data_IF_377231379904
#
_entry.id   IF_377231379904
#
_cell.length_a   1.000
_cell.length_b   1.000
_cell.length_c   1.000
_cell.angle_alpha   90.00
_cell.angle_beta   90.00
_cell.angle_gamma   90.00
#
_symmetry.space_group_name_H-M   'P 1'
#
loop_
_entity.id
_entity.type
_entity.pdbx_description
1 polymer ?
#
# COMPACT_ATOMS: atom_id res chain seq x y z
N UNK A 1 12.89 -34.32 -36.85
CA UNK A 1 11.47 -33.85 -36.06
C UNK A 1 10.10 -33.98 -37.51
N UNK A 2 9.44 -34.94 -37.51
CA UNK A 2 8.61 -35.21 -38.82
C UNK A 2 7.38 -34.13 -38.19
N UNK A 3 7.15 -33.47 -38.77
CA UNK A 3 5.89 -32.21 -38.93
C UNK A 3 4.59 -33.10 -39.82
N UNK A 4 3.43 -33.12 -38.71
CA UNK A 4 2.64 -34.34 -39.61
C UNK A 4 2.08 -32.30 -40.83
N UNK A 5 1.99 -33.06 -41.92
CA UNK A 5 1.53 -32.27 -43.29
C UNK A 5 0.03 -31.67 -42.86
N UNK A 6 -0.82 -32.30 -42.38
CA UNK A 6 -2.53 -31.91 -41.86
C UNK A 6 -2.36 -30.63 -41.19
N UNK A 7 -1.06 -30.68 -40.03
CA UNK A 7 -0.98 -29.68 -38.89
C UNK A 7 -0.70 -28.32 -39.60
N UNK A 8 0.58 -28.74 -40.34
CA UNK A 8 0.85 -27.61 -41.14
C UNK A 8 -0.25 -27.05 -42.32
N UNK A 9 -0.56 -27.70 -42.82
CA UNK A 9 -1.94 -27.03 -43.87
C UNK A 9 -3.02 -26.38 -42.75
N UNK A 10 -3.73 -26.98 -41.92
CA UNK A 10 -4.88 -26.64 -40.84
C UNK A 10 -4.03 -25.54 -40.61
N UNK A 11 -3.03 -25.17 -40.00
CA UNK A 11 -2.17 -23.78 -39.41
C UNK A 11 -2.39 -22.96 -40.52
N UNK A 12 -1.70 -22.70 -41.66
CA UNK A 12 -1.70 -22.00 -42.77
C UNK A 12 -2.61 -21.24 -43.55
N UNK A 13 -4.37 -22.16 -43.31
CA UNK A 13 -5.51 -21.87 -43.70
C UNK A 13 -6.06 -21.55 -43.05
N UNK A 14 -5.98 -21.31 -41.18
CA UNK A 14 -6.75 -20.72 -40.68
C UNK A 14 -8.12 -21.09 -40.03
N UNK A 15 -8.47 -22.19 -40.51
CA UNK A 15 -9.17 -23.09 -40.25
C UNK A 15 -9.65 -23.51 -38.82
N UNK A 16 -10.31 -22.59 -38.36
CA UNK A 16 -10.71 -22.71 -36.69
C UNK A 16 -12.42 -23.24 -36.90
N UNK A 17 -12.07 -24.66 -36.27
CA UNK A 17 -13.35 -25.67 -35.58
C UNK A 17 -14.65 -24.46 -35.25
N UNK A 18 -16.06 -24.48 -35.89
CA UNK A 18 -16.80 -23.64 -35.40
C UNK A 18 -17.37 -23.65 -34.01
N UNK A 19 -17.20 -25.06 -33.24
CA UNK A 19 -17.36 -24.68 -31.83
C UNK A 19 -16.10 -24.60 -30.94
N UNK A 20 -15.05 -24.28 -31.25
CA UNK A 20 -13.72 -23.46 -30.87
C UNK A 20 -14.25 -22.01 -30.95
N UNK A 21 -14.71 -21.50 -32.09
CA UNK A 21 -14.76 -20.36 -32.50
C UNK A 21 -16.26 -19.87 -31.36
N UNK A 22 -17.22 -20.68 -31.42
CA UNK A 22 -18.06 -20.04 -30.67
C UNK A 22 -18.16 -20.25 -28.66
N UNK A 23 -16.91 -21.40 -28.50
CA UNK A 23 -16.60 -21.05 -27.01
C UNK A 23 -15.66 -19.92 -26.51
N UNK A 24 -14.98 -19.66 -27.87
CA UNK A 24 -14.28 -18.46 -27.33
C UNK A 24 -14.81 -17.10 -27.77
N UNK A 25 -16.08 -16.92 -28.08
CA UNK A 25 -16.71 -15.93 -27.78
C UNK A 25 -17.60 -16.03 -26.87
N UNK A 26 -18.27 -17.20 -26.44
CA UNK A 26 -18.87 -17.06 -24.99
C UNK A 26 -17.77 -16.92 -23.60
N UNK A 27 -16.23 -17.15 -24.21
CA UNK A 27 -15.52 -16.91 -23.44
C UNK A 27 -15.09 -15.10 -23.59
N UNK A 28 -15.35 -14.33 -24.18
CA UNK A 28 -15.47 -13.05 -24.54
C UNK A 28 -16.38 -12.55 -23.55
N UNK A 29 -17.19 -12.87 -23.89
CA UNK A 29 -18.73 -12.35 -23.19
C UNK A 29 -18.69 -11.98 -21.91
N UNK A 30 -17.95 -13.50 -21.16
CA UNK A 30 -18.01 -13.70 -19.82
C UNK A 30 -16.97 -12.97 -19.46
N UNK A 31 -15.54 -12.86 -19.94
CA UNK A 31 -14.76 -11.88 -19.27
C UNK A 31 -15.28 -10.45 -19.39
N UNK A 32 -15.98 -10.13 -20.51
CA UNK A 32 -16.30 -8.41 -20.27
C UNK A 32 -17.55 -8.27 -19.28
N UNK A 33 -18.35 -8.98 -18.93
CA UNK A 33 -19.09 -9.21 -18.35
C UNK A 33 -18.68 -8.67 -16.49
N UNK A 34 -17.52 -9.86 -16.28
CA UNK A 34 -17.12 -9.78 -15.11
C UNK A 34 -16.36 -7.94 -15.49
N UNK A 35 -16.06 -7.90 -15.79
CA UNK A 35 -15.03 -6.34 -16.46
C UNK A 35 -15.94 -5.34 -15.75
N UNK A 36 -17.60 -5.36 -16.28
CA UNK A 36 -18.74 -4.17 -16.20
C UNK A 36 -18.74 -4.19 -15.09
N UNK A 37 -18.95 -5.91 -14.11
CA UNK A 37 -19.15 -5.60 -12.80
C UNK A 37 -18.19 -5.02 -11.82
N UNK A 38 -16.88 -5.15 -12.58
CA UNK A 38 -15.78 -5.37 -11.75
C UNK A 38 -14.41 -4.44 -12.31
N UNK A 39 -14.74 -3.76 -12.60
CA UNK A 39 -13.65 -2.22 -13.48
C UNK A 39 -12.21 -2.71 -12.99
N UNK A 40 -11.86 -2.84 -11.99
CA UNK A 40 -10.58 -2.57 -11.27
C UNK A 40 -9.99 -4.54 -11.47
N UNK A 41 -10.83 -5.66 -12.15
CA UNK A 41 -9.99 -6.63 -11.97
C UNK A 41 -9.07 -6.74 -13.03
N UNK A 42 -7.17 -7.19 -12.40
CA UNK A 42 -6.78 -7.76 -13.94
C UNK A 42 -7.51 -9.36 -14.54
N UNK A 43 -6.03 -9.34 -15.18
CA UNK A 43 -6.94 -11.44 -15.53
C UNK A 43 -6.80 -11.98 -15.18
N UNK A 44 -5.97 -12.04 -13.42
CA UNK A 44 -5.60 -13.17 -12.29
C UNK A 44 -7.17 -13.09 -11.78
N UNK A 45 -7.41 -12.24 -11.31
CA UNK A 45 -8.75 -12.12 -10.59
C UNK A 45 -10.13 -12.23 -11.68
N UNK A 46 -9.96 -12.16 -12.80
CA UNK A 46 -11.02 -12.41 -14.08
C UNK A 46 -10.95 -13.81 -14.21
N UNK A 47 -9.87 -14.64 -14.10
CA UNK A 47 -9.61 -15.77 -14.49
C UNK A 47 -10.38 -16.84 -13.12
N UNK A 48 -9.75 -16.28 -11.83
CA UNK A 48 -10.52 -16.50 -10.39
C UNK A 48 -12.28 -16.91 -10.46
N UNK A 49 -13.11 -15.65 -10.92
CA UNK A 49 -14.25 -15.29 -11.34
C UNK A 49 -14.88 -16.50 -12.20
N UNK A 50 -14.19 -16.66 -13.66
CA UNK A 50 -14.65 -17.43 -14.49
C UNK A 50 -14.44 -18.75 -14.23
N UNK A 51 -13.28 -19.17 -13.31
CA UNK A 51 -13.86 -20.48 -12.71
C UNK A 51 -14.10 -20.96 -11.77
N UNK A 52 -14.69 -19.85 -11.04
CA UNK A 52 -15.85 -19.85 -9.59
C UNK A 52 -17.56 -20.04 -10.40
N UNK A 53 -17.23 -19.60 -12.03
CA UNK A 53 -18.92 -19.91 -12.88
C UNK A 53 -18.86 -21.29 -13.69
N UNK A 54 -17.52 -21.83 -12.95
CA UNK A 54 -17.14 -23.39 -13.65
C UNK A 54 -16.70 -23.28 -15.21
N UNK A 55 -15.87 -22.75 -15.51
CA UNK A 55 -14.96 -22.05 -16.87
C UNK A 55 -13.60 -22.79 -16.62
N UNK A 56 -13.69 -24.13 -17.42
CA UNK A 56 -11.77 -24.32 -17.12
C UNK A 56 -10.98 -23.89 -18.08
N UNK A 57 -10.62 -22.55 -17.87
CA UNK A 57 -9.62 -21.63 -18.36
C UNK A 57 -8.37 -21.32 -17.83
N UNK A 58 -7.38 -21.03 -18.89
CA UNK A 58 -5.96 -20.70 -18.07
C UNK A 58 -6.15 -19.09 -18.02
N UNK A 59 -4.69 -18.88 -16.94
CA UNK A 59 -4.64 -17.86 -16.97
C UNK A 59 -4.31 -16.63 -18.34
N UNK A 60 -3.09 -17.43 -18.97
CA UNK A 60 -2.67 -17.18 -20.12
C UNK A 60 -3.82 -16.73 -21.24
N UNK A 61 -5.04 -17.74 -21.59
CA UNK A 61 -5.77 -17.49 -22.12
C UNK A 61 -6.26 -16.61 -21.98
N UNK A 62 -7.05 -16.33 -21.10
CA UNK A 62 -8.02 -15.19 -20.45
C UNK A 62 -6.60 -13.50 -20.93
N UNK A 63 -5.71 -13.66 -20.03
CA UNK A 63 -4.58 -12.36 -20.23
C UNK A 63 -4.37 -12.29 -21.75
N UNK A 64 -4.14 -13.17 -22.60
CA UNK A 64 -4.13 -13.26 -24.06
C UNK A 64 -5.60 -12.23 -24.62
N UNK A 65 -7.06 -12.97 -24.32
CA UNK A 65 -8.44 -11.85 -24.93
C UNK A 65 -8.24 -10.73 -24.30
N UNK A 66 -8.13 -10.44 -23.18
CA UNK A 66 -8.11 -9.19 -22.35
C UNK A 66 -7.33 -8.18 -23.29
N UNK A 67 -6.14 -8.58 -23.07
CA UNK A 67 -5.25 -7.88 -24.29
C UNK A 67 -5.60 -7.51 -26.05
N UNK A 68 -6.16 -8.08 -26.54
CA UNK A 68 -6.59 -8.59 -28.01
C UNK A 68 -7.90 -7.11 -28.05
N UNK A 69 -8.83 -7.57 -26.67
CA UNK A 69 -10.04 -6.91 -26.91
C UNK A 69 -10.03 -5.54 -25.80
N UNK A 70 -8.29 -4.86 -25.54
CA UNK A 70 -8.35 -3.97 -25.10
C UNK A 70 -8.91 -3.54 -23.42
N UNK A 71 -8.90 -4.92 -22.91
CA UNK A 71 -9.74 -5.14 -21.50
C UNK A 71 -8.62 -5.04 -20.17
N UNK A 72 -7.33 -4.68 -20.27
CA UNK A 72 -6.38 -4.64 -19.21
C UNK A 72 -6.88 -3.19 -18.70
N UNK A 73 -6.85 -3.76 -17.11
CA UNK A 73 -7.53 -2.54 -16.33
C UNK A 73 -6.19 -1.80 -16.11
N UNK A 74 -6.48 -0.39 -16.41
CA UNK A 74 -5.36 0.84 -16.64
C UNK A 74 -5.61 1.52 -15.70
N UNK A 75 -5.79 1.23 -14.25
CA UNK A 75 -6.05 1.73 -13.17
C UNK A 75 -4.38 2.52 -12.87
N UNK A 76 -4.59 3.47 -12.99
CA UNK A 76 -3.31 4.37 -12.85
C UNK A 76 -3.56 4.67 -11.24
N UNK A 77 -2.46 4.09 -10.24
CA UNK A 77 -2.22 4.41 -8.86
C UNK A 77 -2.29 5.47 -8.81
N UNK A 78 -2.82 6.86 -8.64
CA UNK A 78 -2.58 8.02 -8.20
C UNK A 78 -1.40 7.95 -6.76
N UNK A 79 -0.52 8.23 -6.95
CA UNK A 79 0.54 7.92 -5.51
C UNK A 79 -0.35 9.91 -5.21
N UNK A 80 -0.73 9.53 -4.12
CA UNK A 80 -0.97 10.55 -3.82
C UNK A 80 0.60 11.08 -2.84
N UNK A 81 1.50 12.22 -2.90
CA UNK A 81 2.52 12.50 -2.23
C UNK A 81 1.53 13.32 -0.75
N UNK A 82 1.52 12.44 0.00
CA UNK A 82 1.06 12.68 1.48
C UNK A 82 1.73 13.48 2.18
N UNK A 83 3.12 13.45 2.17
CA UNK A 83 4.39 13.98 3.03
C UNK A 83 5.03 14.97 2.21
N UNK A 84 5.36 15.99 2.93
CA UNK A 84 6.05 17.22 2.30
C UNK A 84 7.54 16.78 2.89
N UNK A 85 8.80 15.99 2.39
CA UNK A 85 10.13 15.95 2.93
C UNK A 85 10.85 17.33 2.49
N UNK A 86 10.39 18.07 1.70
CA UNK A 86 11.45 18.51 1.50
C UNK A 86 11.44 20.39 1.81
N UNK A 87 11.63 19.83 3.09
CA UNK A 87 11.42 21.10 4.13
C UNK A 87 12.77 21.64 4.63
N UNK A 88 12.81 23.07 5.33
CA UNK A 88 14.19 23.25 6.02
C UNK A 88 14.85 22.79 7.30
N UNK A 89 13.92 22.18 7.82
CA UNK A 89 13.90 21.79 9.41
C UNK A 89 14.90 21.22 9.51
N UNK A 90 15.56 20.56 10.74
CA UNK A 90 16.83 19.90 10.65
C UNK A 90 15.98 18.06 10.60
N UNK A 91 17.26 16.94 10.33
CA UNK A 91 16.70 15.92 10.13
C UNK A 91 17.27 15.08 11.12
N UNK A 92 16.32 13.95 11.72
CA UNK A 92 16.96 13.87 13.04
C UNK A 92 17.69 12.43 12.62
N UNK A 93 18.41 11.47 12.77
CA UNK A 93 19.20 10.27 12.89
C UNK A 93 17.82 9.04 13.41
N UNK A 94 17.63 8.28 12.31
CA UNK A 94 16.88 6.71 12.88
C UNK A 94 17.69 5.93 13.99
N UNK A 95 17.15 6.37 15.29
CA UNK A 95 17.32 5.69 16.52
C UNK A 95 16.63 5.07 16.74
N UNK A 96 16.00 4.31 15.68
CA UNK A 96 15.19 3.10 16.27
C UNK A 96 15.50 1.75 15.23
N UNK A 97 15.92 1.76 14.64
CA UNK A 97 16.61 0.59 13.71
C UNK A 97 17.23 -0.24 14.17
N UNK A 98 16.63 -1.36 14.08
CA UNK A 98 17.26 -2.59 14.61
C UNK A 98 16.85 -2.59 15.90
N UNK A 99 16.30 -1.85 16.80
CA UNK A 99 16.06 -1.75 18.29
C UNK A 99 15.06 -2.50 18.55
N UNK A 100 14.33 -3.38 19.38
CA UNK A 100 13.43 -3.43 19.76
C UNK A 100 12.95 -2.93 21.37
N UNK A 101 11.76 -2.30 21.84
CA UNK A 101 11.68 -1.71 22.99
C UNK A 101 11.59 -2.90 24.12
N UNK A 102 11.79 -3.02 25.06
CA UNK A 102 12.15 -3.99 26.04
C UNK A 102 11.23 -3.50 26.95
N UNK A 103 10.28 -2.32 27.31
CA UNK A 103 9.28 -1.91 28.36
C UNK A 103 8.41 -0.94 27.32
N UNK A 104 7.15 -0.50 28.10
CA UNK A 104 6.67 0.93 27.90
C UNK A 104 7.41 1.83 27.82
N UNK A 105 7.08 2.83 27.19
CA UNK A 105 7.64 4.71 26.99
C UNK A 105 8.42 4.09 26.73
N UNK A 106 9.38 3.65 26.10
CA UNK A 106 10.78 3.64 25.83
C UNK A 106 10.75 4.47 24.42
N UNK A 107 10.19 4.04 22.89
CA UNK A 107 9.94 4.58 21.95
C UNK A 107 8.29 4.67 21.87
N UNK A 108 8.05 6.17 21.27
CA UNK A 108 6.67 5.92 20.97
C UNK A 108 6.84 6.33 18.89
N UNK A 109 5.97 5.79 18.66
CA UNK A 109 5.75 6.12 16.91
C UNK A 109 4.54 6.50 16.17
N UNK A 110 5.04 7.67 15.83
CA UNK A 110 4.11 9.20 15.44
C UNK A 110 3.55 9.05 13.66
N UNK A 111 2.39 8.95 13.51
CA UNK A 111 1.80 8.93 12.38
C UNK A 111 0.73 9.50 12.21
N UNK A 112 -0.02 9.94 10.77
CA UNK A 112 -1.00 10.71 10.08
C UNK A 112 -2.05 9.63 9.58
N UNK A 113 -2.46 9.25 9.62
CA UNK A 113 -4.06 9.22 8.75
C UNK A 113 -4.99 9.72 8.31
N UNK A 114 -5.51 9.30 6.87
CA UNK A 114 -6.48 10.21 6.21
C UNK A 114 -7.64 9.65 6.12
N UNK A 115 -8.94 10.23 6.74
CA UNK A 115 -10.09 9.72 6.79
C UNK A 115 -10.80 10.59 5.83
N UNK A 116 -11.27 9.55 4.66
CA UNK A 116 -12.33 9.87 3.71
C UNK A 116 -13.62 10.27 4.10
N UNK A 117 -14.12 11.46 4.57
CA UNK A 117 -15.81 11.36 4.90
C UNK A 117 -16.31 11.60 3.22
N UNK A 118 -18.13 12.29 3.55
CA UNK A 118 -18.07 12.16 1.51
C UNK A 118 -18.09 13.16 1.75
N UNK A 119 -17.96 14.14 1.98
CA UNK A 119 -17.65 15.45 1.42
C UNK A 119 -16.23 15.93 1.50
N UNK A 120 -15.78 15.33 2.69
CA UNK A 120 -14.27 16.36 2.93
C UNK A 120 -13.05 15.66 3.65
N UNK A 121 -11.95 15.31 4.13
CA UNK A 121 -11.12 15.16 4.49
C UNK A 121 -10.56 14.94 5.95
N UNK A 122 -10.65 14.68 6.75
CA UNK A 122 -10.20 14.71 8.06
C UNK A 122 -8.94 14.07 8.48
N UNK A 123 -8.30 14.97 9.35
CA UNK A 123 -6.64 13.99 8.89
C UNK A 123 -6.61 13.40 10.71
N UNK A 124 -6.37 12.59 10.94
CA UNK A 124 -6.11 11.75 12.58
C UNK A 124 -4.66 11.48 12.41
N UNK A 125 -3.84 12.12 14.12
CA UNK A 125 -2.81 12.13 14.46
C UNK A 125 -2.71 10.74 14.97
N UNK A 126 -1.69 10.12 15.34
CA UNK A 126 -1.70 8.79 16.42
C UNK A 126 -0.54 8.90 17.00
N UNK A 127 -0.51 8.57 18.15
CA UNK A 127 0.78 8.19 19.08
C UNK A 127 0.77 6.74 19.27
N UNK A 128 1.68 5.76 18.98
CA UNK A 128 1.79 4.12 19.87
C UNK A 128 3.32 3.94 19.95
N UNK A 129 2.55 3.54 21.56
CA UNK A 129 3.87 2.76 22.20
C UNK A 129 4.22 1.66 21.55
N UNK A 130 5.46 1.55 21.13
CA UNK A 130 6.08 0.56 19.91
C UNK A 130 6.13 -0.77 21.10
N UNK A 131 6.15 -0.86 22.42
CA UNK A 131 6.29 -1.99 22.84
C UNK A 131 4.85 -2.58 23.32
N UNK A 132 3.88 -2.00 24.13
CA UNK A 132 2.78 -2.79 24.05
C UNK A 132 1.48 -2.27 22.38
N UNK A 133 2.21 -1.57 22.05
CA UNK A 133 1.06 -1.31 20.85
C UNK A 133 0.27 -0.86 20.99
N UNK A 134 -0.08 -0.33 22.48
CA UNK A 134 -0.99 1.07 22.31
C UNK A 134 -1.22 2.43 21.93
N UNK A 135 -2.41 2.63 21.63
CA UNK A 135 -2.60 4.33 21.28
C UNK A 135 -2.22 4.89 22.36
N UNK A 136 -1.53 5.59 22.54
CA UNK A 136 -1.14 6.38 23.81
C UNK A 136 -1.71 7.81 23.85
N UNK A 137 -1.90 8.42 22.67
CA UNK A 137 -2.34 9.82 22.34
C UNK A 137 -2.76 9.93 21.09
N UNK A 138 -3.69 10.59 20.64
CA UNK A 138 -4.67 11.05 19.53
C UNK A 138 -4.98 12.33 18.98
N UNK A 139 -5.67 12.86 17.51
CA UNK A 139 -6.10 14.26 18.28
C UNK A 139 -6.67 14.21 16.54
N UNK A 140 -7.98 14.71 15.89
CA UNK A 140 -8.36 14.78 14.93
C UNK A 140 -8.48 15.79 14.54
N UNK A 141 -8.63 16.46 13.50
CA UNK A 141 -8.73 18.03 12.82
C UNK A 141 -8.79 17.67 10.74
N UNK A 142 -9.36 18.97 10.55
CA UNK A 142 -9.53 19.32 9.20
C UNK A 142 -8.50 19.51 8.50
N UNK A 143 -7.42 20.25 9.27
CA UNK A 143 -6.17 20.08 9.03
C UNK A 143 -5.54 19.75 9.25
N UNK A 144 -3.97 19.38 8.69
CA UNK A 144 -3.38 18.52 8.93
C UNK A 144 -1.97 19.55 8.95
N UNK A 145 -1.97 20.05 9.93
CA UNK A 145 -1.10 20.98 10.81
C UNK A 145 -0.30 20.38 12.03
N UNK A 146 0.64 21.19 12.54
CA UNK A 146 1.55 21.51 13.47
C UNK A 146 0.54 21.12 14.93
N UNK A 147 -0.57 21.36 14.62
CA UNK A 147 -1.36 21.58 15.94
C UNK A 147 -1.97 20.73 16.04
N UNK A 148 -2.44 19.49 15.17
CA UNK A 148 -2.94 18.28 15.12
C UNK A 148 -1.78 17.49 15.88
N UNK A 149 -0.32 17.80 15.12
CA UNK A 149 0.29 16.57 15.72
C UNK A 149 1.11 16.88 17.35
N UNK A 150 0.79 18.30 17.67
CA UNK A 150 1.21 18.52 19.29
C UNK A 150 -0.36 18.45 20.11
N UNK A 151 -0.93 18.12 19.57
CA UNK A 151 -2.82 17.68 20.42
C UNK A 151 -2.58 16.48 20.16
N UNK A 152 -2.13 15.51 19.53
CA UNK A 152 -1.84 13.81 19.90
C UNK A 152 -0.80 13.72 21.02
N UNK A 153 0.33 14.77 21.01
CA UNK A 153 1.35 14.43 21.55
C UNK A 153 0.82 15.13 23.21
N UNK A 154 0.15 16.21 23.65
CA UNK A 154 -0.48 16.43 24.91
C UNK A 154 -1.17 15.44 25.64
N UNK A 155 -2.26 15.05 24.73
CA UNK A 155 -2.92 13.93 25.01
C UNK A 155 -2.42 12.48 25.46
N UNK A 156 -1.31 12.53 24.87
CA UNK A 156 -0.02 11.02 24.66
C UNK A 156 0.89 11.47 26.62
N UNK A 157 0.87 12.54 26.72
CA UNK A 157 1.64 13.28 28.14
C UNK A 157 0.32 13.18 29.15
N UNK A 158 -0.53 13.38 28.97
CA UNK A 158 -2.13 12.90 30.51
C UNK A 158 -2.22 11.69 30.21
N UNK A 159 -1.68 11.31 29.45
CA UNK A 159 -2.00 9.17 29.59
C UNK A 159 -1.26 8.80 30.53
N UNK A 160 0.05 9.44 30.35
CA UNK A 160 1.26 8.40 30.04
C UNK A 160 2.37 9.01 31.23
N UNK A 161 3.05 8.61 32.21
CA UNK A 161 3.89 9.39 32.86
C UNK A 161 5.15 8.93 32.40
N UNK A 162 6.50 10.02 31.13
CA UNK A 162 7.15 9.96 30.63
C UNK A 162 8.90 10.71 31.05
N UNK A 163 9.39 9.27 30.87
CA UNK A 163 10.44 9.46 31.23
C UNK A 163 11.78 10.29 30.79
N UNK A 164 12.74 10.90 30.94
CA UNK A 164 13.39 11.78 29.89
C UNK A 164 14.73 10.76 28.96
N UNK A 165 14.67 10.47 28.25
CA UNK A 165 15.54 9.82 27.26
C UNK A 165 14.21 8.79 26.20
N UNK A 166 12.99 8.99 26.20
CA UNK A 166 12.09 8.49 25.82
C UNK A 166 12.46 9.24 23.75
N UNK A 167 12.14 7.87 22.69
CA UNK A 167 12.67 7.93 21.29
C UNK A 167 11.03 8.11 20.91
N UNK A 168 11.32 9.14 20.00
CA UNK A 168 10.02 9.72 19.63
C UNK A 168 10.69 9.63 18.02
N UNK A 169 9.45 8.60 17.39
CA UNK A 169 10.15 8.01 15.78
C UNK A 169 8.56 8.69 15.36
N UNK A 170 8.66 9.39 14.12
CA UNK A 170 8.06 9.73 12.99
C UNK A 170 8.11 9.82 11.87
N UNK A 171 7.68 10.03 10.83
CA UNK A 171 7.89 10.35 9.29
C UNK A 171 8.61 11.62 8.98
N UNK A 172 9.37 12.08 7.93
CA UNK A 172 9.93 13.48 7.95
C UNK A 172 8.69 14.85 7.20
N UNK A 173 7.90 14.48 7.68
CA UNK A 173 6.72 15.16 7.78
C UNK A 173 7.07 16.49 8.22
N UNK A 174 6.50 17.49 7.51
CA UNK A 174 6.91 19.10 8.29
C UNK A 174 6.39 19.32 9.36
N UNK A 175 5.53 18.69 9.59
CA UNK A 175 4.53 18.81 11.25
C UNK A 175 5.42 18.56 11.79
N UNK A 176 5.90 17.25 11.74
CA UNK A 176 6.65 16.97 13.26
C UNK A 176 8.06 17.64 13.27
N UNK A 177 8.87 17.71 11.81
CA UNK A 177 10.25 18.28 12.00
C UNK A 177 9.84 20.07 12.36
N UNK A 178 9.01 20.91 12.58
CA UNK A 178 8.37 21.80 13.48
C UNK A 178 9.39 22.46 14.26
N UNK A 179 9.88 23.55 14.35
CA UNK A 179 10.42 23.63 15.65
C UNK A 179 9.40 23.74 16.77
N UNK A 180 8.44 24.41 16.70
CA UNK A 180 7.23 24.39 17.70
C UNK A 180 7.01 22.59 18.36
N UNK A 181 6.56 21.60 17.41
CA UNK A 181 7.01 20.18 18.23
C UNK A 181 8.26 19.57 18.47
N UNK A 182 9.25 20.19 17.51
CA UNK A 182 10.55 20.06 18.43
C UNK A 182 10.75 20.10 19.61
N UNK A 183 10.73 21.59 19.92
CA UNK A 183 11.31 22.19 21.00
C UNK A 183 10.73 21.37 22.37
N UNK A 184 8.96 21.44 21.64
CA UNK A 184 8.63 20.60 22.52
C UNK A 184 9.15 19.47 23.54
N UNK A 185 9.21 18.38 22.46
CA UNK A 185 9.65 17.42 22.99
C UNK A 185 11.24 16.84 22.96
N UNK A 186 11.67 18.06 23.18
CA UNK A 186 13.30 18.67 23.63
C UNK A 186 13.13 19.35 25.14
N UNK A 187 12.10 19.47 25.21
CA UNK A 187 11.32 20.67 26.72
C UNK A 187 11.17 19.19 27.82
N UNK A 188 10.80 17.85 27.02
CA UNK A 188 10.34 16.86 27.92
C UNK A 188 11.78 15.90 27.99
N UNK A 189 12.78 16.28 27.49
CA UNK A 189 13.84 15.27 27.54
C UNK A 189 13.88 14.21 26.49
N UNK A 190 13.16 14.29 25.73
CA UNK A 190 12.73 13.49 24.77
C UNK A 190 13.22 13.43 23.33
N UNK A 191 13.92 12.32 22.71
CA UNK A 191 14.75 11.64 21.69
C UNK A 191 14.20 12.06 20.38
N UNK A 192 14.46 12.52 19.09
CA UNK A 192 13.45 12.57 18.32
C UNK A 192 14.40 11.87 17.25
N UNK A 193 13.37 11.21 16.42
CA UNK A 193 13.83 10.11 15.52
C UNK A 193 13.38 10.28 14.16
N UNK A 194 13.82 10.31 13.36
CA UNK A 194 13.01 10.05 11.97
C UNK A 194 13.45 8.96 10.81
N UNK A 195 12.35 8.16 10.03
CA UNK A 195 12.66 7.32 9.10
C UNK A 195 13.86 8.16 8.28
N UNK A 196 14.53 7.03 7.70
CA UNK A 196 15.63 7.22 6.53
C UNK A 196 14.55 7.67 5.65
N UNK A 197 14.90 8.59 4.19
CA UNK A 197 14.20 8.87 2.76
C UNK A 197 13.61 7.16 2.20
N UNK A 198 12.86 7.22 2.26
CA UNK A 198 12.34 5.79 1.62
C UNK A 198 12.96 5.73 0.39
N UNK A 199 14.46 4.38 0.28
CA UNK A 199 14.61 4.29 -1.07
C UNK A 199 13.30 3.39 -1.75
N UNK A 200 13.10 3.32 -2.52
CA UNK A 200 11.80 2.70 -3.28
C UNK A 200 12.08 1.41 -2.82
N UNK A 201 11.54 0.86 -2.01
CA UNK A 201 12.14 -0.84 -1.70
C UNK A 201 11.41 -1.74 -3.10
N UNK A 202 12.61 -2.22 -3.89
CA UNK A 202 12.56 -3.10 -4.76
C UNK A 202 12.37 -3.98 -3.70
N UNK A 203 10.94 -4.72 -3.10
CA UNK A 203 10.68 -5.51 -3.01
C UNK A 203 11.06 -7.43 -3.61
N UNK A 204 12.10 -7.84 -2.74
CA UNK A 204 13.08 -9.14 -2.82
C UNK A 204 11.86 -9.77 -3.63
N UNK A 205 12.10 -9.88 -4.98
CA UNK A 205 11.50 -11.44 -5.61
C UNK A 205 11.37 -12.48 -4.71
N UNK A 206 9.99 -12.99 -4.57
CA UNK A 206 9.96 -14.66 -4.03
C UNK A 206 10.71 -15.33 -4.28
N UNK A 207 11.78 -15.87 -3.71
CA UNK A 207 12.67 -17.09 -3.89
C UNK A 207 11.82 -17.74 -4.33
N UNK A 208 12.36 -18.55 -5.96
CA UNK A 208 11.85 -19.64 -6.46
C UNK A 208 11.58 -20.53 -5.34
N UNK A 209 10.38 -21.64 -4.75
CA UNK A 209 10.64 -22.96 -4.30
C UNK A 209 11.43 -23.39 -5.22
N UNK A 210 12.62 -23.86 -5.12
CA UNK A 210 12.89 -25.35 -5.60
C UNK A 210 12.00 -26.70 -4.80
N UNK A 211 10.99 -27.03 -5.09
CA UNK A 211 10.63 -28.15 -5.16
C UNK A 211 11.30 -29.31 -5.46
N UNK A 212 11.61 -30.77 -4.42
CA UNK A 212 12.51 -32.02 -4.40
C UNK A 212 11.71 -32.58 -5.85
#
# INVERSE_FOLDING_TARGET
MQVNRAWYYARQHGIVEPAKQAEEVALRDAIEQIILDFAGYGYRRVTHALQRAGWKVNHKRVLRIMREESLLCHLKRHFVHTTDSHHPYPIYPNLVNGRTPDAPNVIWVADFTYIRLQSEFVFLATILDAYSRKCVGWNLSTRMDTHLALGALEEALATRDVKPGLIHHSDRGVQYASYAYTERLLSLGMRSACQPKAMPTIMPKPKASSKP
#
